data_IF_421998164428
#
_entry.id   IF_421998164428
#
_cell.length_a   1.000
_cell.length_b   1.000
_cell.length_c   1.000
_cell.angle_alpha   90.00
_cell.angle_beta   90.00
_cell.angle_gamma   90.00
#
_symmetry.space_group_name_H-M   'P 1'
#
loop_
_entity.id
_entity.type
_entity.pdbx_description
1 polymer ?
#
# COMPACT_ATOMS: atom_id res chain seq x y z
N UNK A 1 -29.52 33.11 13.27
CA UNK A 1 -28.11 33.67 13.85
C UNK A 1 -27.63 32.54 14.23
N UNK A 2 -25.99 33.29 14.27
CA UNK A 2 -24.83 32.50 14.63
C UNK A 2 -24.93 31.58 15.32
N UNK A 3 -25.58 32.23 16.92
CA UNK A 3 -25.28 31.45 18.51
C UNK A 3 -26.11 30.16 18.42
N UNK A 4 -27.28 30.30 17.92
CA UNK A 4 -28.62 29.03 17.60
C UNK A 4 -27.44 27.70 17.03
N UNK A 5 -26.47 27.82 16.06
CA UNK A 5 -25.97 27.03 15.31
C UNK A 5 -24.59 26.38 16.29
N UNK A 6 -24.11 27.15 16.93
CA UNK A 6 -22.54 26.80 17.86
C UNK A 6 -23.44 26.23 19.06
N UNK A 7 -24.58 26.83 19.39
CA UNK A 7 -25.67 25.78 20.62
C UNK A 7 -25.43 24.59 20.07
N UNK A 8 -25.90 24.33 19.01
CA UNK A 8 -26.67 23.44 18.23
C UNK A 8 -25.16 22.05 18.14
N UNK A 9 -24.17 22.82 17.57
CA UNK A 9 -22.77 21.89 17.22
C UNK A 9 -22.59 21.63 18.72
N UNK A 10 -21.85 22.62 19.63
CA UNK A 10 -21.79 22.51 21.13
C UNK A 10 -22.22 21.00 21.94
N UNK A 11 -23.79 20.82 21.50
CA UNK A 11 -24.78 19.79 22.39
C UNK A 11 -24.45 18.59 21.19
N UNK A 12 -24.27 18.89 19.99
CA UNK A 12 -24.35 17.75 19.42
C UNK A 12 -22.59 16.89 18.95
N UNK A 13 -21.74 17.62 18.95
CA UNK A 13 -20.49 17.17 19.26
C UNK A 13 -19.53 17.33 20.07
N UNK A 14 -19.82 18.62 21.09
CA UNK A 14 -18.71 18.88 22.54
C UNK A 14 -18.01 19.54 21.99
N UNK A 15 -18.08 20.24 20.92
CA UNK A 15 -16.80 20.57 20.38
C UNK A 15 -17.30 21.80 19.67
N UNK A 16 -16.19 23.38 19.80
CA UNK A 16 -16.88 24.73 18.57
C UNK A 16 -15.86 24.41 17.41
N UNK A 17 -14.74 23.36 17.14
CA UNK A 17 -13.97 23.31 16.31
C UNK A 17 -14.92 23.13 15.00
N UNK A 18 -14.29 23.24 13.75
CA UNK A 18 -15.06 23.11 12.13
C UNK A 18 -15.30 21.68 11.69
N UNK A 19 -16.92 21.40 11.48
CA UNK A 19 -16.76 20.08 11.10
C UNK A 19 -16.33 19.46 9.42
N UNK A 20 -16.08 18.82 9.50
CA UNK A 20 -14.97 17.94 8.67
C UNK A 20 -16.03 18.06 7.18
N UNK A 21 -15.28 18.87 6.27
CA UNK A 21 -16.28 18.60 5.44
C UNK A 21 -15.96 17.61 4.60
N UNK A 22 -17.58 17.00 3.91
CA UNK A 22 -17.83 15.73 3.42
C UNK A 22 -16.81 15.84 2.58
N UNK A 23 -16.42 16.69 1.36
CA UNK A 23 -15.56 16.80 0.10
C UNK A 23 -16.32 15.95 -1.15
N UNK A 24 -15.50 15.63 -2.33
CA UNK A 24 -16.07 15.20 -3.19
C UNK A 24 -15.84 13.71 -3.09
N UNK A 25 -17.28 13.03 -3.49
CA UNK A 25 -16.92 11.52 -2.90
C UNK A 25 -15.75 11.26 -4.29
N UNK A 26 -15.41 9.64 -3.89
CA UNK A 26 -14.39 9.29 -4.80
C UNK A 26 -14.71 7.68 -5.18
N UNK A 27 -15.48 7.70 -6.63
CA UNK A 27 -15.93 6.95 -7.57
C UNK A 27 -14.93 5.61 -8.19
N UNK A 28 -13.72 6.19 -8.30
CA UNK A 28 -13.28 5.08 -9.33
C UNK A 28 -12.29 4.42 -8.16
N UNK A 29 -11.75 4.76 -6.61
CA UNK A 29 -11.01 4.09 -5.79
C UNK A 29 -11.48 3.52 -4.91
N UNK A 30 -12.67 2.22 -5.54
CA UNK A 30 -13.14 1.62 -4.39
C UNK A 30 -12.54 0.63 -3.00
N UNK A 31 -13.02 0.19 -2.25
CA UNK A 31 -12.19 -0.36 -2.09
C UNK A 31 -12.29 -2.57 -2.91
N UNK A 32 -12.67 -2.61 -3.69
CA UNK A 32 -12.42 -3.71 -4.62
C UNK A 32 -11.59 -3.38 -5.18
N UNK A 33 -11.42 -1.97 -5.98
CA UNK A 33 -10.06 -2.10 -6.80
C UNK A 33 -8.93 -2.04 -6.13
N UNK A 34 -9.00 -1.62 -4.31
CA UNK A 34 -7.74 -1.75 -3.88
C UNK A 34 -7.13 -2.69 -4.12
N UNK A 35 -8.40 -3.85 -3.29
CA UNK A 35 -7.85 -5.36 -3.09
C UNK A 35 -7.46 -6.21 -4.34
N UNK A 36 -8.28 -5.91 -5.52
CA UNK A 36 -7.53 -6.24 -6.68
C UNK A 36 -5.86 -6.03 -6.85
N UNK A 37 -6.01 -4.37 -6.77
CA UNK A 37 -4.31 -3.79 -6.60
C UNK A 37 -3.27 -4.48 -6.15
N UNK A 38 -3.97 -4.55 -4.67
CA UNK A 38 -2.69 -5.51 -3.57
C UNK A 38 -2.78 -6.98 -3.82
N UNK A 39 -3.38 -7.75 -4.38
CA UNK A 39 -3.48 -8.96 -4.75
C UNK A 39 -2.13 -9.49 -6.30
N UNK A 40 -2.60 -8.37 -6.89
CA UNK A 40 -2.02 -8.76 -8.23
C UNK A 40 -0.51 -8.05 -7.86
N UNK A 41 0.22 -6.86 -7.18
CA UNK A 41 1.01 -6.49 -6.86
C UNK A 41 2.19 -7.54 -6.17
N UNK A 42 1.22 -8.33 -4.78
CA UNK A 42 1.91 -9.31 -4.16
C UNK A 42 2.46 -10.72 -4.67
N UNK A 43 1.38 -11.29 -5.55
CA UNK A 43 1.55 -11.99 -6.41
C UNK A 43 3.00 -11.82 -7.90
N UNK A 44 2.66 -10.73 -8.42
CA UNK A 44 3.96 -10.31 -9.01
C UNK A 44 4.26 -8.85 -9.16
N UNK A 45 5.08 -8.63 -8.16
CA UNK A 45 6.08 -7.40 -7.96
C UNK A 45 6.66 -6.66 -9.15
N UNK A 46 6.91 -7.10 -9.76
CA UNK A 46 7.20 -6.51 -11.06
C UNK A 46 6.64 -6.69 -12.32
N UNK A 47 4.85 -6.09 -11.94
CA UNK A 47 4.16 -5.96 -12.87
C UNK A 47 4.07 -4.31 -12.89
N UNK A 48 3.75 -4.14 -14.29
CA UNK A 48 3.49 -2.74 -14.33
C UNK A 48 2.74 -1.79 -14.01
N UNK A 49 2.40 -1.38 -13.24
CA UNK A 49 1.00 -0.09 -13.07
C UNK A 49 0.35 0.25 -14.06
N UNK A 50 0.77 0.30 -15.64
CA UNK A 50 0.36 0.49 -17.13
C UNK A 50 -0.07 -0.11 -16.92
N UNK A 51 0.10 -1.67 -17.17
CA UNK A 51 -0.87 -3.05 -17.54
C UNK A 51 -1.65 -3.23 -16.83
N UNK A 52 -1.57 -3.08 -15.46
CA UNK A 52 -2.81 -3.00 -13.99
C UNK A 52 -4.20 -2.19 -14.78
N UNK A 53 -3.59 -0.70 -15.25
CA UNK A 53 -4.47 0.18 -15.72
C UNK A 53 -5.42 -0.72 -16.78
N UNK A 54 -4.81 -0.39 -18.11
CA UNK A 54 -5.33 -1.20 -19.33
C UNK A 54 -6.47 -2.49 -19.08
N UNK A 55 -5.70 -3.49 -18.01
CA UNK A 55 -6.84 -4.71 -17.74
C UNK A 55 -7.86 -4.25 -17.07
N UNK A 56 -8.14 -3.57 -15.82
CA UNK A 56 -8.92 -2.87 -15.21
C UNK A 56 -9.96 -1.85 -15.78
N UNK A 57 -9.71 -1.23 -16.93
CA UNK A 57 -9.76 -0.18 -17.30
C UNK A 57 -9.70 1.22 -16.56
N UNK A 58 -9.16 1.49 -16.01
CA UNK A 58 -8.67 2.77 -15.27
C UNK A 58 -7.64 3.52 -15.47
N UNK A 59 -7.18 4.76 -15.27
CA UNK A 59 -6.21 5.31 -15.26
C UNK A 59 -5.04 5.20 -14.72
N UNK A 60 -3.84 5.09 -15.21
CA UNK A 60 -2.58 4.52 -14.69
C UNK A 60 -2.53 5.68 -13.40
N UNK A 61 -3.08 6.75 -13.42
CA UNK A 61 -3.06 7.72 -12.27
C UNK A 61 -3.43 6.91 -10.93
N UNK A 62 -4.91 6.41 -11.21
CA UNK A 62 -5.77 5.95 -10.30
C UNK A 62 -4.93 5.00 -9.47
N UNK A 63 -4.43 4.10 -10.49
CA UNK A 63 -3.63 2.66 -9.88
C UNK A 63 -2.64 3.30 -8.86
N UNK A 64 -1.43 4.37 -9.43
CA UNK A 64 -0.51 4.87 -8.89
C UNK A 64 -0.61 5.45 -7.69
N UNK A 65 -1.94 6.09 -7.19
CA UNK A 65 -2.35 6.70 -5.99
C UNK A 65 -3.24 5.80 -5.54
N UNK A 66 -3.67 4.13 -5.83
CA UNK A 66 -4.17 3.56 -5.20
C UNK A 66 -2.96 2.57 -4.35
N UNK A 67 -2.01 2.71 -5.51
CA UNK A 67 -0.57 1.46 -4.66
C UNK A 67 -0.08 2.40 -3.19
N UNK A 68 0.57 3.85 -3.70
CA UNK A 68 1.08 4.91 -2.93
C UNK A 68 0.33 5.46 -1.79
N UNK A 69 -1.14 5.82 -1.53
CA UNK A 69 -1.73 6.34 -0.81
C UNK A 69 -2.58 5.49 0.46
N UNK A 70 -3.04 4.22 -0.43
CA UNK A 70 -3.91 3.63 0.13
C UNK A 70 -3.24 2.20 0.50
N UNK A 71 -2.10 1.64 -0.06
CA UNK A 71 -1.56 0.60 0.32
C UNK A 71 -0.07 0.86 1.02
N UNK A 72 0.03 2.12 0.29
CA UNK A 72 1.67 2.46 1.19
C UNK A 72 2.65 1.83 0.54
N UNK A 73 2.77 1.30 -0.91
CA UNK A 73 4.24 0.85 -1.38
C UNK A 73 4.73 1.73 -2.11
N UNK A 74 5.93 1.80 -2.16
CA UNK A 74 7.05 2.28 -3.18
C UNK A 74 7.41 1.27 -4.14
N UNK A 75 7.54 1.99 -4.86
CA UNK A 75 8.41 1.14 -6.29
C UNK A 75 9.93 1.40 -6.00
N UNK A 76 10.26 0.48 -5.24
CA UNK A 76 11.99 -0.07 -5.05
C UNK A 76 12.67 -0.44 -6.46
N UNK A 77 14.13 -0.04 -6.52
CA UNK A 77 14.76 -0.27 -7.59
C UNK A 77 15.44 -1.28 -7.23
N UNK A 78 15.34 -2.31 -8.58
CA UNK A 78 15.70 -3.56 -8.63
C UNK A 78 17.33 -3.95 -8.77
N UNK A 79 17.52 -4.11 -8.04
CA UNK A 79 19.31 -4.88 -7.59
C UNK A 79 19.90 -5.85 -8.54
N UNK A 80 20.52 -5.96 -8.83
CA UNK A 80 21.33 -7.36 -9.92
C UNK A 80 21.90 -7.77 -8.55
N UNK A 81 21.57 -9.03 -8.16
CA UNK A 81 22.51 -10.04 -6.98
C UNK A 81 23.56 -11.30 -8.14
N UNK A 82 24.17 -11.48 -7.41
CA UNK A 82 25.16 -12.65 -8.29
C UNK A 82 24.25 -13.96 -8.18
N UNK A 83 24.53 -14.54 -9.37
CA UNK A 83 23.47 -16.10 -9.90
C UNK A 83 24.36 -17.16 -8.68
N UNK A 84 23.56 -17.88 -7.63
CA UNK A 84 24.21 -18.37 -6.74
C UNK A 84 23.61 -19.91 -7.05
N UNK A 85 24.72 -20.40 -7.12
CA UNK A 85 24.90 -22.07 -8.24
C UNK A 85 24.09 -22.68 -6.83
N UNK A 86 23.42 -23.79 -7.02
CA UNK A 86 23.33 -24.90 -5.65
C UNK A 86 24.08 -25.33 -4.86
N UNK A 87 25.54 -25.41 -5.37
CA UNK A 87 26.60 -25.72 -4.22
C UNK A 87 26.58 -24.50 -2.98
N UNK A 88 26.99 -22.74 -3.39
CA UNK A 88 26.50 -21.95 -3.26
C UNK A 88 25.70 -21.67 -1.70
N UNK A 89 24.22 -22.11 -2.39
CA UNK A 89 23.01 -22.08 -1.33
C UNK A 89 23.31 -23.11 -0.32
N UNK A 90 24.09 -24.52 -0.73
CA UNK A 90 24.36 -25.55 0.34
C UNK A 90 25.49 -25.21 1.53
N UNK A 91 26.47 -24.15 0.70
CA UNK A 91 27.70 -23.49 1.67
C UNK A 91 26.79 -22.55 2.62
N UNK A 92 25.89 -22.07 2.08
CA UNK A 92 25.42 -20.54 2.91
C UNK A 92 24.46 -21.17 4.06
N UNK A 93 23.78 -22.53 3.28
CA UNK A 93 23.11 -23.32 4.23
C UNK A 93 24.03 -23.73 5.45
N UNK A 94 25.04 -24.41 5.19
CA UNK A 94 25.64 -25.25 5.75
C UNK A 94 26.58 -24.41 7.54
N UNK A 95 27.05 -23.02 6.58
CA UNK A 95 27.64 -21.61 7.17
C UNK A 95 26.76 -21.02 8.37
N UNK A 96 25.28 -21.22 7.58
CA UNK A 96 24.48 -20.54 8.99
C UNK A 96 23.90 -21.96 10.28
N UNK A 97 23.93 -22.88 9.94
CA UNK A 97 23.69 -24.01 10.98
C UNK A 97 24.91 -24.16 11.81
N UNK A 98 26.33 -24.03 11.58
CA UNK A 98 27.11 -23.74 12.37
C UNK A 98 27.16 -22.92 13.19
N UNK A 99 26.52 -21.54 12.73
CA UNK A 99 26.56 -20.17 13.48
C UNK A 99 25.48 -20.82 14.61
N UNK A 100 24.50 -21.34 14.21
CA UNK A 100 23.32 -21.64 15.24
C UNK A 100 23.77 -22.51 16.44
N UNK A 101 24.60 -23.57 15.93
CA UNK A 101 25.14 -24.66 17.27
C UNK A 101 26.45 -23.97 17.78
N UNK A 102 27.03 -22.96 17.52
CA UNK A 102 28.38 -22.46 18.06
C UNK A 102 27.80 -21.33 19.02
N UNK A 103 26.47 -20.99 18.95
CA UNK A 103 26.16 -19.71 19.99
C UNK A 103 25.08 -20.65 21.34
N UNK A 104 25.08 -22.16 21.16
CA UNK A 104 24.41 -22.68 22.39
C UNK A 104 25.24 -23.19 23.16
#
# INVERSE_FOLDING_TARGET
MFIHRTIQQYTETGDMEDRARSGRPVTVRTRHLREIVRTRITLNPRRSMRKLAREYQVSRETVRKVAHKYLGLKSLKRRKLHHLNPALVRRGLTDARGCYSACT
#
